data_IF_325042824906
#
_entry.id   IF_325042824906
#
_cell.length_a   1.000
_cell.length_b   1.000
_cell.length_c   1.000
_cell.angle_alpha   90.00
_cell.angle_beta   90.00
_cell.angle_gamma   90.00
#
_symmetry.space_group_name_H-M   'P 1'
#
loop_
_entity.id
_entity.type
_entity.pdbx_description
1 polymer ?
#
# COMPACT_ATOMS: atom_id res chain seq x y z
N UNK A 1 -69.43 -24.31 -31.58
CA UNK A 1 -67.66 -24.65 -30.66
C UNK A 1 -66.63 -24.93 -31.41
N UNK A 2 -66.48 -25.75 -32.25
CA UNK A 2 -65.67 -26.38 -33.36
C UNK A 2 -64.49 -25.42 -34.08
N UNK A 3 -65.67 -24.54 -35.06
CA UNK A 3 -65.29 -23.47 -35.57
C UNK A 3 -64.64 -22.15 -35.08
N UNK A 4 -64.89 -21.89 -34.10
CA UNK A 4 -64.22 -20.99 -33.03
C UNK A 4 -63.00 -21.12 -32.85
N UNK A 5 -62.83 -22.57 -32.51
CA UNK A 5 -61.26 -22.83 -31.74
C UNK A 5 -60.42 -23.11 -33.04
N UNK A 6 -60.85 -23.82 -34.27
CA UNK A 6 -59.91 -23.59 -35.45
C UNK A 6 -59.44 -21.90 -36.00
N UNK A 7 -60.20 -21.01 -35.65
CA UNK A 7 -60.21 -19.35 -35.83
C UNK A 7 -58.78 -19.02 -34.82
N UNK A 8 -59.41 -19.45 -33.54
CA UNK A 8 -58.13 -18.58 -32.47
C UNK A 8 -56.97 -19.58 -33.03
N UNK A 9 -56.66 -21.03 -32.89
CA UNK A 9 -55.77 -21.87 -32.98
C UNK A 9 -55.06 -21.18 -34.80
N UNK A 10 -55.56 -20.67 -35.81
CA UNK A 10 -55.00 -20.11 -36.70
C UNK A 10 -54.74 -18.65 -36.37
N UNK A 11 -55.76 -18.03 -36.05
CA UNK A 11 -54.77 -16.67 -35.76
C UNK A 11 -53.76 -16.45 -34.54
N UNK A 12 -53.44 -17.69 -33.70
CA UNK A 12 -52.47 -17.98 -33.30
C UNK A 12 -51.03 -18.31 -33.84
N UNK A 13 -51.23 -19.30 -34.85
CA UNK A 13 -50.44 -19.64 -35.63
C UNK A 13 -49.77 -18.54 -36.52
N UNK A 14 -50.53 -17.62 -36.59
CA UNK A 14 -50.32 -16.31 -37.97
C UNK A 14 -49.46 -15.31 -36.82
N UNK A 15 -49.54 -15.37 -35.57
CA UNK A 15 -48.59 -13.95 -34.78
C UNK A 15 -47.62 -15.21 -33.87
N UNK A 16 -47.52 -16.11 -34.44
CA UNK A 16 -46.36 -17.02 -34.22
C UNK A 16 -45.34 -17.00 -35.08
N UNK A 17 -45.58 -16.34 -36.51
CA UNK A 17 -44.73 -15.81 -37.78
C UNK A 17 -43.99 -15.20 -37.33
N UNK A 18 -44.73 -14.05 -36.80
CA UNK A 18 -44.20 -13.11 -36.78
C UNK A 18 -42.93 -12.76 -35.58
N UNK A 19 -42.84 -13.36 -34.83
CA UNK A 19 -42.21 -13.47 -33.81
C UNK A 19 -40.16 -14.07 -34.11
N UNK A 20 -40.07 -14.28 -35.28
CA UNK A 20 -39.31 -14.73 -35.88
C UNK A 20 -38.13 -13.13 -35.68
N UNK A 21 -37.72 -12.87 -34.87
CA UNK A 21 -36.51 -12.63 -34.28
C UNK A 21 -36.05 -11.18 -35.32
N UNK A 22 -35.95 -10.26 -34.89
CA UNK A 22 -34.79 -9.34 -35.52
C UNK A 22 -33.48 -9.83 -34.79
N UNK A 23 -32.97 -10.41 -35.63
CA UNK A 23 -31.34 -10.29 -35.87
C UNK A 23 -31.27 -9.50 -36.34
N UNK A 24 -30.56 -8.23 -35.46
CA UNK A 24 -29.87 -7.38 -35.82
C UNK A 24 -28.61 -7.77 -36.43
N UNK A 25 -28.26 -7.89 -37.67
CA UNK A 25 -27.70 -7.76 -38.52
C UNK A 25 -26.50 -6.76 -37.84
N UNK A 26 -25.67 -6.94 -36.72
CA UNK A 26 -24.62 -6.51 -36.43
C UNK A 26 -23.39 -6.42 -37.62
N UNK A 27 -23.83 -4.93 -38.24
CA UNK A 27 -22.66 -4.75 -39.82
C UNK A 27 -21.77 -4.01 -38.96
N UNK A 28 -20.72 -5.21 -38.46
CA UNK A 28 -19.56 -5.01 -37.68
C UNK A 28 -18.67 -5.17 -39.27
N UNK A 29 -18.31 -3.41 -39.38
CA UNK A 29 -17.06 -3.27 -40.36
C UNK A 29 -15.87 -4.44 -39.90
N UNK A 30 -15.50 -5.27 -40.24
CA UNK A 30 -14.29 -6.16 -40.25
C UNK A 30 -12.90 -5.21 -40.20
N UNK A 31 -12.80 -4.50 -41.51
CA UNK A 31 -11.99 -4.00 -42.00
C UNK A 31 -11.59 -3.10 -41.36
N UNK A 32 -12.46 -2.30 -40.01
CA UNK A 32 -12.00 -1.37 -38.86
C UNK A 32 -10.96 -1.97 -38.12
N UNK A 33 -11.44 -3.58 -37.62
CA UNK A 33 -11.03 -3.61 -36.81
C UNK A 33 -9.07 -4.34 -37.03
N UNK A 34 -8.50 -4.05 -36.60
CA UNK A 34 -7.02 -4.29 -36.80
C UNK A 34 -7.05 -5.83 -36.26
N UNK A 35 -6.64 -6.46 -37.61
CA UNK A 35 -6.36 -7.92 -37.23
C UNK A 35 -4.96 -7.95 -37.53
N UNK A 36 -4.79 -8.52 -35.82
CA UNK A 36 -3.35 -9.02 -35.38
C UNK A 36 -2.60 -9.97 -36.19
N UNK A 37 -1.95 -9.69 -37.24
CA UNK A 37 -1.11 -10.55 -38.09
C UNK A 37 0.23 -11.04 -37.17
N UNK A 38 -0.43 -12.77 -37.00
CA UNK A 38 0.72 -13.12 -35.99
C UNK A 38 2.64 -13.10 -36.66
N UNK A 39 2.26 -13.43 -38.13
CA UNK A 39 3.77 -13.38 -38.54
C UNK A 39 4.46 -12.00 -38.96
N UNK A 40 4.42 -10.97 -38.13
CA UNK A 40 4.44 -9.46 -38.00
C UNK A 40 5.48 -9.21 -37.09
N UNK A 41 6.40 -10.14 -36.21
CA UNK A 41 6.98 -10.13 -35.41
C UNK A 41 7.57 -8.57 -35.42
N UNK A 42 6.54 -7.80 -33.97
CA UNK A 42 6.12 -6.24 -34.16
C UNK A 42 7.17 -6.09 -32.71
N UNK A 43 7.58 -4.33 -33.68
CA UNK A 43 8.26 -3.99 -32.14
C UNK A 43 7.95 -4.49 -30.86
N UNK A 44 6.64 -4.78 -30.52
CA UNK A 44 5.90 -5.29 -29.24
C UNK A 44 6.42 -6.42 -28.87
N UNK A 45 6.29 -7.38 -29.75
CA UNK A 45 6.51 -8.74 -29.96
C UNK A 45 8.02 -8.76 -29.38
N UNK A 46 9.49 -8.06 -30.10
CA UNK A 46 10.54 -8.29 -29.60
C UNK A 46 10.58 -7.39 -28.52
N UNK A 47 9.83 -6.81 -27.62
CA UNK A 47 10.15 -6.07 -26.72
C UNK A 47 9.98 -6.82 -25.67
N UNK A 48 8.44 -7.43 -25.92
CA UNK A 48 8.11 -8.77 -25.00
C UNK A 48 8.88 -10.03 -24.81
N UNK A 49 9.10 -10.75 -26.09
CA UNK A 49 10.84 -11.61 -25.67
C UNK A 49 11.70 -11.45 -25.29
N UNK A 50 12.16 -9.99 -25.07
CA UNK A 50 13.46 -9.67 -24.85
C UNK A 50 13.60 -9.71 -23.74
N UNK A 51 12.86 -8.98 -22.69
CA UNK A 51 12.23 -8.73 -20.96
C UNK A 51 10.98 -9.84 -20.80
N UNK A 52 10.71 -10.64 -21.01
CA UNK A 52 9.85 -11.61 -20.30
C UNK A 52 10.29 -12.82 -20.98
N UNK A 53 10.46 -13.63 -22.09
CA UNK A 53 10.29 -15.02 -22.59
C UNK A 53 12.05 -15.39 -22.48
N UNK A 54 13.00 -14.24 -22.92
CA UNK A 54 14.53 -14.85 -22.89
C UNK A 54 14.98 -14.56 -21.38
N UNK A 55 14.49 -13.22 -21.00
CA UNK A 55 15.07 -13.03 -19.26
C UNK A 55 14.13 -14.11 -18.24
N UNK A 56 13.21 -14.85 -18.23
CA UNK A 56 12.50 -14.75 -17.53
C UNK A 56 11.83 -16.63 -17.60
N UNK A 57 11.45 -16.65 -19.03
CA UNK A 57 10.68 -17.91 -19.83
C UNK A 57 9.28 -17.45 -19.12
N UNK A 58 9.05 -16.24 -19.31
CA UNK A 58 7.42 -15.93 -19.17
C UNK A 58 6.89 -15.91 -20.18
N UNK A 59 6.16 -16.08 -21.06
CA UNK A 59 4.91 -16.10 -22.11
C UNK A 59 3.76 -14.82 -21.95
N UNK A 60 3.80 -13.68 -22.92
CA UNK A 60 2.77 -13.01 -22.86
C UNK A 60 1.90 -12.55 -23.92
N UNK A 61 0.72 -13.67 -23.87
CA UNK A 61 -0.22 -13.99 -24.20
C UNK A 61 -0.84 -12.34 -24.48
N UNK A 62 -1.05 -11.99 -25.28
CA UNK A 62 -1.86 -10.72 -25.62
C UNK A 62 -2.62 -10.85 -26.88
N UNK A 63 -2.08 -11.64 -27.98
CA UNK A 63 -3.05 -11.74 -28.84
C UNK A 63 -4.79 -12.55 -28.17
N UNK A 64 -5.59 -11.59 -29.05
CA UNK A 64 -6.72 -12.63 -28.08
C UNK A 64 -7.50 -13.83 -29.01
N UNK A 65 -7.29 -14.85 -28.52
CA UNK A 65 -7.42 -15.96 -28.62
C UNK A 65 -8.61 -17.08 -27.39
N UNK A 66 -9.61 -17.45 -27.38
CA UNK A 66 -10.60 -17.60 -27.33
C UNK A 66 -10.36 -18.94 -26.24
N UNK A 67 -9.22 -19.55 -26.72
CA UNK A 67 -8.72 -20.48 -26.14
C UNK A 67 -8.71 -20.38 -24.30
N UNK A 68 -8.45 -19.08 -24.28
CA UNK A 68 -7.76 -19.08 -23.06
C UNK A 68 -8.69 -18.07 -21.75
N UNK A 69 -9.93 -17.77 -22.53
CA UNK A 69 -10.69 -17.11 -21.42
C UNK A 69 -11.77 -18.49 -21.17
N UNK A 70 -11.95 -19.18 -21.71
CA UNK A 70 -12.89 -20.12 -21.61
C UNK A 70 -14.30 -19.98 -22.09
N UNK A 71 -14.93 -20.79 -22.02
CA UNK A 71 -16.48 -20.80 -22.84
C UNK A 71 -17.57 -19.83 -22.39
N UNK A 72 -17.07 -19.66 -21.12
CA UNK A 72 -18.19 -18.35 -20.52
C UNK A 72 -17.82 -16.96 -20.21
N UNK A 73 -16.45 -16.77 -19.83
CA UNK A 73 -15.94 -15.24 -19.92
C UNK A 73 -16.40 -14.30 -21.19
N UNK A 74 -16.98 -13.39 -21.11
CA UNK A 74 -16.83 -12.75 -22.23
C UNK A 74 -15.98 -11.17 -22.03
N UNK A 75 -15.04 -11.19 -22.66
CA UNK A 75 -13.40 -10.63 -22.78
C UNK A 75 -13.73 -9.92 -24.03
N UNK A 76 -13.13 -8.69 -23.96
CA UNK A 76 -13.04 -7.67 -25.00
C UNK A 76 -11.31 -7.88 -25.71
N UNK A 77 -10.61 -7.72 -27.05
CA UNK A 77 -9.31 -7.94 -27.35
C UNK A 77 -8.90 -6.47 -26.62
N UNK A 78 -7.79 -6.70 -26.41
CA UNK A 78 -6.62 -5.48 -26.20
C UNK A 78 -6.11 -4.09 -26.73
N UNK A 79 -6.55 -3.06 -26.37
CA UNK A 79 -5.37 -1.77 -27.36
C UNK A 79 -4.35 -2.26 -27.24
N UNK A 80 -3.48 -1.98 -28.23
CA UNK A 80 -2.21 -2.81 -28.66
C UNK A 80 -1.26 -1.63 -28.29
N UNK A 81 -1.37 -0.59 -27.73
CA UNK A 81 -0.64 0.67 -27.03
C UNK A 81 -1.18 0.31 -25.63
N UNK A 82 -1.80 -0.28 -25.39
CA UNK A 82 -1.80 -0.40 -23.42
C UNK A 82 -1.28 -1.66 -22.93
N UNK A 83 -1.02 -2.74 -23.64
CA UNK A 83 -0.07 -3.78 -23.39
C UNK A 83 1.54 -3.11 -23.08
N UNK A 84 2.27 -3.01 -23.33
CA UNK A 84 3.72 -2.72 -22.94
C UNK A 84 3.54 -1.70 -21.89
N UNK A 85 2.61 -0.56 -21.27
CA UNK A 85 2.40 0.36 -20.24
C UNK A 85 2.22 -0.50 -19.39
N UNK A 86 1.13 -1.89 -19.51
CA UNK A 86 0.85 -2.61 -18.41
C UNK A 86 2.05 -3.49 -17.99
N UNK A 87 2.75 -4.32 -19.63
CA UNK A 87 3.98 -4.99 -19.23
C UNK A 87 4.93 -4.51 -18.45
N UNK A 88 5.31 -3.09 -18.49
CA UNK A 88 6.45 -2.33 -17.93
C UNK A 88 5.80 -2.24 -16.42
N UNK A 89 4.90 -2.25 -15.63
CA UNK A 89 4.38 -2.44 -14.64
C UNK A 89 4.34 -3.98 -14.28
N UNK A 90 4.44 -4.97 -14.59
CA UNK A 90 4.33 -6.34 -14.09
C UNK A 90 6.61 -6.53 -14.05
N UNK A 91 6.76 -5.99 -15.10
CA UNK A 91 8.61 -5.67 -15.23
C UNK A 91 9.14 -5.14 -13.47
N UNK A 92 8.48 -3.92 -12.99
CA UNK A 92 8.84 -2.66 -12.24
C UNK A 92 8.45 -2.93 -11.14
N UNK A 93 6.80 -3.62 -11.35
CA UNK A 93 6.70 -3.23 -9.62
C UNK A 93 5.85 -5.17 -9.06
N UNK A 94 6.29 -6.05 -10.19
CA UNK A 94 6.30 -7.38 -9.81
C UNK A 94 7.39 -8.04 -9.57
N UNK A 95 8.14 -8.46 -10.94
CA UNK A 95 9.36 -9.15 -11.31
C UNK A 95 10.26 -8.52 -10.87
N UNK A 96 10.86 -7.68 -10.52
CA UNK A 96 12.41 -6.83 -10.40
C UNK A 96 12.22 -6.60 -8.63
N UNK A 97 11.32 -7.12 -7.97
CA UNK A 97 11.24 -6.91 -6.30
C UNK A 97 11.56 -8.20 -6.16
N UNK A 98 10.75 -8.80 -6.64
CA UNK A 98 11.10 -10.42 -6.22
C UNK A 98 12.53 -10.98 -6.86
N UNK A 99 13.37 -10.59 -7.84
CA UNK A 99 13.96 -10.48 -8.47
C UNK A 99 15.78 -10.07 -7.93
N UNK A 100 15.54 -8.89 -6.91
CA UNK A 100 16.01 -8.17 -6.12
C UNK A 100 16.19 -9.11 -4.52
N UNK A 101 15.03 -9.08 -4.12
CA UNK A 101 15.42 -9.69 -2.72
C UNK A 101 15.23 -11.45 -2.44
N UNK A 102 14.94 -11.99 -3.34
CA UNK A 102 14.80 -13.55 -3.77
C UNK A 102 16.02 -13.96 -4.03
N UNK A 103 16.37 -13.16 -5.59
CA UNK A 103 17.32 -13.52 -6.06
C UNK A 103 16.69 -14.39 -7.77
N UNK A 104 17.23 -14.56 -8.70
CA UNK A 104 17.37 -14.40 -10.15
C UNK A 104 16.40 -16.18 -10.05
N UNK A 105 17.26 -17.17 -9.34
CA UNK A 105 16.56 -18.41 -8.84
C UNK A 105 15.39 -18.61 -8.47
N UNK A 106 15.28 -17.47 -7.84
CA UNK A 106 13.66 -17.75 -7.03
C UNK A 106 12.43 -17.40 -7.91
N UNK A 107 13.43 -16.13 -8.88
CA UNK A 107 12.65 -15.77 -9.51
C UNK A 107 11.95 -16.39 -10.77
N UNK A 108 13.25 -17.12 -11.39
CA UNK A 108 13.24 -18.10 -12.42
C UNK A 108 12.57 -18.87 -12.22
N UNK A 109 12.24 -19.80 -11.03
CA UNK A 109 11.48 -20.71 -10.59
C UNK A 109 10.22 -20.66 -10.44
N UNK A 110 9.75 -19.65 -9.36
CA UNK A 110 8.10 -19.94 -8.74
C UNK A 110 7.95 -18.15 -9.56
N UNK A 111 8.04 -17.46 -10.16
CA UNK A 111 7.42 -16.51 -10.54
C UNK A 111 6.90 -17.26 -11.76
N UNK A 112 5.17 -16.92 -12.42
CA UNK A 112 4.03 -17.23 -13.43
C UNK A 112 4.94 -17.28 -15.02
N UNK A 113 4.97 -18.56 -15.30
CA UNK A 113 5.57 -18.65 -16.44
C UNK A 113 4.30 -18.42 -17.67
N UNK A 114 3.41 -17.64 -17.53
CA UNK A 114 2.67 -17.13 -18.55
C UNK A 114 1.45 -16.09 -18.21
N UNK A 115 1.25 -14.48 -18.78
CA UNK A 115 0.70 -14.04 -18.24
C UNK A 115 -0.30 -13.79 -19.73
N UNK A 116 -1.29 -13.87 -19.50
CA UNK A 116 -2.75 -13.96 -20.77
C UNK A 116 -3.77 -12.06 -20.38
N UNK A 117 -3.69 -11.41 -21.43
CA UNK A 117 -4.01 -10.28 -21.02
C UNK A 117 -5.43 -10.02 -21.98
N UNK A 118 -6.51 -9.46 -21.09
CA UNK A 118 -7.60 -9.31 -22.27
C UNK A 118 -8.17 -7.65 -21.76
N UNK A 119 -8.80 -7.07 -22.83
CA UNK A 119 -9.11 -5.43 -22.91
C UNK A 119 -9.97 -5.17 -21.99
N UNK A 120 -10.99 -5.69 -21.81
CA UNK A 120 -12.33 -5.85 -20.65
C UNK A 120 -11.88 -6.37 -19.33
N UNK A 121 -12.75 -6.21 -18.72
CA UNK A 121 -12.84 -7.02 -17.18
C UNK A 121 -13.77 -8.45 -17.51
N UNK A 122 -14.18 -9.26 -16.91
CA UNK A 122 -14.61 -10.52 -17.01
C UNK A 122 -15.71 -10.62 -15.97
N UNK A 123 -17.07 -10.74 -16.41
CA UNK A 123 -17.93 -10.40 -15.80
C UNK A 123 -18.57 -11.70 -15.84
N UNK A 124 -19.33 -12.38 -14.43
CA UNK A 124 -19.91 -13.42 -14.14
C UNK A 124 -21.80 -12.94 -14.90
N UNK A 125 -21.94 -11.93 -14.55
CA UNK A 125 -23.00 -11.38 -14.91
C UNK A 125 -22.90 -9.56 -14.73
N UNK A 126 -24.01 -8.54 -14.68
CA UNK A 126 -24.52 -7.39 -14.70
C UNK A 126 -24.08 -7.07 -13.39
N UNK A 127 -24.17 -7.41 -12.41
CA UNK A 127 -23.92 -6.88 -10.88
C UNK A 127 -22.66 -7.50 -10.34
N UNK A 128 -21.63 -7.95 -11.18
CA UNK A 128 -20.73 -8.70 -11.05
C UNK A 128 -19.85 -7.26 -11.10
N UNK A 129 -18.79 -6.76 -9.61
CA UNK A 129 -17.85 -6.02 -9.92
C UNK A 129 -16.84 -6.04 -11.08
N UNK A 130 -16.53 -7.44 -11.32
CA UNK A 130 -15.52 -7.95 -12.80
C UNK A 130 -14.41 -8.79 -11.88
N UNK A 131 -13.73 -9.37 -12.83
CA UNK A 131 -12.71 -10.21 -12.24
C UNK A 131 -11.69 -9.70 -13.15
N UNK A 132 -10.68 -9.06 -11.96
CA UNK A 132 -9.33 -8.28 -12.59
C UNK A 132 -8.07 -8.98 -12.95
N UNK A 133 -8.12 -10.39 -12.41
CA UNK A 133 -7.26 -11.78 -12.46
C UNK A 133 -7.50 -12.95 -12.22
N UNK A 134 -6.81 -13.85 -12.52
CA UNK A 134 -7.08 -15.10 -12.21
C UNK A 134 -5.59 -15.57 -11.92
N UNK A 135 -5.37 -17.10 -11.38
CA UNK A 135 -4.14 -17.58 -11.39
C UNK A 135 -4.61 -18.94 -11.87
N UNK A 136 -4.06 -20.08 -12.78
CA UNK A 136 -4.25 -21.62 -12.92
C UNK A 136 -3.17 -22.46 -12.92
N UNK A 137 -3.02 -23.33 -12.74
CA UNK A 137 -2.14 -24.06 -13.06
C UNK A 137 -0.64 -24.05 -12.27
N UNK A 138 -0.66 -22.99 -11.18
CA UNK A 138 0.58 -22.45 -11.08
C UNK A 138 1.42 -22.43 -11.73
N UNK A 139 0.83 -21.50 -12.61
CA UNK A 139 1.76 -20.83 -13.64
C UNK A 139 1.48 -20.29 -14.48
N UNK A 140 -0.15 -19.94 -14.59
CA UNK A 140 -0.40 -18.57 -15.21
C UNK A 140 -0.90 -17.55 -14.51
N UNK A 141 -0.84 -16.21 -14.83
CA UNK A 141 -1.81 -15.22 -14.15
C UNK A 141 -2.42 -14.73 -15.49
N UNK A 142 -3.69 -14.63 -15.71
CA UNK A 142 -4.54 -13.73 -16.19
C UNK A 142 -4.63 -12.04 -15.73
N UNK A 143 -4.68 -11.61 -16.34
CA UNK A 143 -4.65 -9.66 -16.57
C UNK A 143 -6.21 -9.59 -17.38
N UNK A 144 -7.28 -8.86 -16.81
CA UNK A 144 -8.17 -8.31 -17.43
C UNK A 144 -8.44 -6.37 -16.98
N UNK A 145 -9.04 -6.32 -17.99
CA UNK A 145 -9.64 -4.59 -17.91
C UNK A 145 -8.49 -3.53 -17.76
N UNK A 146 -7.47 -4.15 -19.17
CA UNK A 146 -6.22 -3.69 -19.71
C UNK A 146 -6.68 -2.18 -20.49
N UNK A 147 -7.55 -2.38 -20.74
CA UNK A 147 -7.94 -1.02 -21.84
C UNK A 147 -8.22 -0.22 -21.34
N UNK A 148 -8.46 -0.22 -19.40
CA UNK A 148 -9.06 0.90 -18.71
C UNK A 148 -7.57 1.78 -18.43
N UNK A 149 -6.43 0.89 -18.71
CA UNK A 149 -4.87 1.67 -18.71
C UNK A 149 -5.09 3.79 -18.95
N UNK A 150 -4.63 4.18 -18.05
CA UNK A 150 -4.20 5.32 -18.38
C UNK A 150 -2.68 5.76 -17.89
N UNK A 151 -2.27 6.78 -18.39
CA UNK A 151 -1.04 7.52 -17.71
C UNK A 151 -0.99 7.64 -16.43
N UNK A 152 0.41 7.82 -16.03
CA UNK A 152 0.54 8.43 -14.83
C UNK A 152 0.26 9.92 -14.54
N UNK A 153 0.08 10.72 -13.60
CA UNK A 153 -0.58 10.82 -12.46
C UNK A 153 -1.86 9.99 -12.49
N UNK A 154 -3.03 9.92 -13.50
CA UNK A 154 -4.26 9.75 -13.63
C UNK A 154 -4.56 7.77 -13.22
N UNK A 155 -3.45 7.33 -14.36
CA UNK A 155 -3.65 5.55 -14.06
C UNK A 155 -3.08 5.02 -12.21
N UNK A 156 -2.68 5.61 -11.66
CA UNK A 156 -2.38 5.27 -10.43
C UNK A 156 -2.92 4.33 -9.44
N UNK A 157 -4.47 4.50 -9.69
CA UNK A 157 -5.11 3.66 -8.84
C UNK A 157 -5.26 2.02 -9.94
N UNK A 158 -5.69 1.87 -11.25
CA UNK A 158 -5.36 1.09 -12.11
C UNK A 158 -3.86 0.48 -11.52
N UNK A 159 -2.70 0.83 -11.76
CA UNK A 159 -1.52 0.16 -11.25
C UNK A 159 -1.86 -0.40 -9.51
N UNK A 160 -2.00 0.45 -8.84
CA UNK A 160 -1.93 0.12 -7.82
C UNK A 160 -3.11 -1.38 -7.42
N UNK A 161 -4.16 -1.23 -8.13
CA UNK A 161 -5.35 -2.49 -8.18
C UNK A 161 -4.24 -3.83 -9.37
N UNK A 162 -3.65 -3.91 -10.03
CA UNK A 162 -2.93 -4.70 -11.21
C UNK A 162 -2.07 -5.27 -10.15
N UNK A 163 -0.91 -4.57 -9.19
CA UNK A 163 -0.06 -5.11 -8.42
C UNK A 163 -0.37 -5.57 -7.06
N UNK A 164 -2.00 -5.32 -6.43
CA UNK A 164 -2.86 -5.94 -5.57
C UNK A 164 -2.88 -7.49 -5.88
N UNK A 165 -3.44 -7.38 -7.58
CA UNK A 165 -4.17 -8.69 -7.99
C UNK A 165 -2.91 -9.44 -8.18
N UNK A 166 -1.93 -9.07 -8.81
CA UNK A 166 -0.44 -10.13 -9.41
C UNK A 166 0.04 -10.51 -7.98
N UNK A 167 0.17 -10.23 -6.89
CA UNK A 167 0.28 -10.20 -5.35
C UNK A 167 -0.32 -11.46 -4.74
N UNK A 168 -1.22 -11.50 -5.00
CA UNK A 168 -2.57 -12.01 -4.76
C UNK A 168 -2.29 -13.43 -5.34
N UNK A 169 -2.63 -13.51 -6.54
CA UNK A 169 -2.27 -14.75 -7.62
C UNK A 169 -1.16 -15.39 -7.16
N UNK A 170 -0.55 -14.63 -6.94
CA UNK A 170 1.17 -15.41 -6.86
C UNK A 170 1.05 -15.82 -5.50
N UNK A 171 0.49 -15.34 -4.39
CA UNK A 171 0.07 -16.08 -2.80
C UNK A 171 -0.15 -17.62 -3.51
N UNK A 172 -1.34 -17.44 -4.35
CA UNK A 172 -2.16 -19.00 -4.50
C UNK A 172 -0.87 -19.66 -5.59
N UNK A 173 -0.20 -19.21 -6.52
CA UNK A 173 0.54 -19.76 -7.02
C UNK A 173 1.71 -20.44 -6.30
N UNK A 174 2.28 -20.33 -5.31
CA UNK A 174 3.45 -20.33 -4.27
C UNK A 174 2.80 -21.02 -3.29
N UNK A 175 1.85 -21.38 -2.99
CA UNK A 175 0.64 -22.20 -2.38
C UNK A 175 0.33 -23.68 -2.86
N UNK A 176 -0.27 -23.43 -4.33
CA UNK A 176 0.25 -24.94 -5.19
C UNK A 176 1.31 -25.13 -5.14
N UNK A 177 2.33 -24.44 -4.72
CA UNK A 177 3.86 -25.54 -4.82
C UNK A 177 4.33 -25.62 -3.19
N UNK A 178 4.72 -24.77 -2.70
CA UNK A 178 4.63 -24.51 -1.17
C UNK A 178 3.42 -24.08 -0.01
N UNK A 179 3.05 -25.34 0.60
CA UNK A 179 1.49 -25.33 1.14
C UNK A 179 1.49 -24.18 2.03
N UNK A 180 0.62 -23.74 2.24
CA UNK A 180 0.10 -22.60 3.76
C UNK A 180 0.49 -23.09 4.88
N UNK A 181 1.36 -22.73 5.97
CA UNK A 181 1.26 -23.20 7.07
C UNK A 181 0.12 -23.37 7.55
N UNK A 182 0.07 -24.44 8.25
CA UNK A 182 -1.11 -25.05 9.09
C UNK A 182 -1.81 -24.36 10.07
N UNK A 183 -0.92 -23.68 10.29
CA UNK A 183 -1.20 -22.96 11.69
C UNK A 183 -2.45 -21.71 11.29
N UNK A 184 -2.00 -21.08 9.96
CA UNK A 184 -2.45 -20.17 10.03
C UNK A 184 -4.56 -19.90 9.67
N UNK A 185 -4.85 -21.10 9.43
CA UNK A 185 -6.67 -21.09 9.29
C UNK A 185 -7.19 -21.02 10.71
N UNK A 186 -6.20 -21.81 11.67
CA UNK A 186 -6.56 -21.54 13.13
C UNK A 186 -6.65 -20.18 13.47
N UNK A 187 -6.12 -19.00 12.89
CA UNK A 187 -5.89 -17.58 13.51
C UNK A 187 -7.55 -16.93 13.58
N UNK A 188 -8.30 -17.10 12.67
CA UNK A 188 -9.67 -17.21 12.00
C UNK A 188 -10.65 -17.86 11.99
N UNK A 189 -10.44 -19.20 12.94
CA UNK A 189 -11.08 -20.23 12.38
C UNK A 189 -12.43 -19.61 13.54
N UNK A 190 -13.49 -20.16 12.47
CA UNK A 190 -14.83 -19.62 13.05
C UNK A 190 -15.53 -18.68 12.54
N UNK A 191 -14.64 -17.60 11.62
CA UNK A 191 -14.85 -16.50 11.19
C UNK A 191 -15.10 -16.16 10.00
N UNK A 192 -14.79 -17.70 9.36
CA UNK A 192 -14.77 -17.50 7.93
C UNK A 192 -16.11 -17.83 7.10
N UNK A 193 -16.90 -17.28 6.32
CA UNK A 193 -18.07 -17.17 5.85
C UNK A 193 -18.25 -17.40 4.47
N UNK A 194 -18.88 -18.00 3.77
CA UNK A 194 -19.59 -17.76 1.97
C UNK A 194 -20.94 -17.45 2.16
N UNK A 195 -21.11 -17.31 1.75
CA UNK A 195 -21.26 -15.87 0.19
C UNK A 195 -20.17 -14.80 1.34
N UNK A 196 -18.42 -14.72 0.57
CA UNK A 196 -18.09 -13.38 1.14
C UNK A 196 -18.61 -11.97 0.98
N UNK A 197 -19.16 -11.69 0.69
CA UNK A 197 -20.42 -10.79 -0.35
C UNK A 197 -21.48 -10.55 1.00
N UNK A 198 -21.81 -11.14 2.13
CA UNK A 198 -22.59 -11.25 3.15
C UNK A 198 -21.83 -10.96 4.54
N UNK A 199 -20.17 -10.88 4.25
CA UNK A 199 -19.86 -10.22 5.35
C UNK A 199 -19.11 -8.79 5.30
N UNK A 200 -19.41 -7.87 5.64
CA UNK A 200 -19.71 -6.31 5.32
C UNK A 200 -17.69 -5.68 5.35
N UNK A 201 -16.96 -4.95 5.25
CA UNK A 201 -15.88 -4.89 5.04
C UNK A 201 -15.57 -4.33 6.56
N UNK A 202 -16.19 -3.72 7.56
CA UNK A 202 -16.07 -2.92 9.11
C UNK A 202 -16.38 -4.41 9.70
N UNK A 203 -17.26 -5.34 9.65
CA UNK A 203 -17.36 -6.75 10.13
C UNK A 203 -15.99 -7.23 10.19
N UNK A 204 -15.87 -8.03 9.06
CA UNK A 204 -14.67 -8.33 8.33
C UNK A 204 -13.14 -7.76 8.94
N UNK A 205 -13.08 -6.71 9.26
CA UNK A 205 -12.20 -5.90 9.64
C UNK A 205 -11.79 -5.92 11.24
N UNK A 206 -13.16 -5.66 11.64
CA UNK A 206 -13.65 -5.99 13.73
C UNK A 206 -12.95 -7.33 13.99
N UNK A 207 -13.31 -8.25 13.02
CA UNK A 207 -13.08 -9.73 12.48
C UNK A 207 -11.22 -10.01 12.54
N UNK A 208 -10.17 -9.27 12.21
CA UNK A 208 -8.76 -9.33 11.73
C UNK A 208 -9.11 -10.15 10.09
N UNK A 209 -9.65 -9.57 9.33
CA UNK A 209 -9.44 -9.51 7.87
C UNK A 209 -8.96 -8.34 7.24
N UNK A 210 -8.20 -8.23 6.08
CA UNK A 210 -8.22 -6.90 5.20
C UNK A 210 -8.85 -6.85 4.46
N UNK A 211 -9.59 -7.55 3.82
CA UNK A 211 -10.94 -7.36 2.76
C UNK A 211 -11.94 -8.36 3.33
N UNK A 212 -13.56 -7.96 2.96
CA UNK A 212 -14.53 -8.87 3.11
C UNK A 212 -13.90 -10.27 2.19
N UNK A 213 -13.74 -10.22 0.99
CA UNK A 213 -12.92 -11.44 0.38
C UNK A 213 -12.12 -11.97 1.25
N UNK A 214 -11.18 -11.61 1.99
CA UNK A 214 -10.54 -12.43 2.98
C UNK A 214 -11.22 -13.02 3.65
N UNK A 215 -12.74 -12.82 4.55
CA UNK A 215 -13.57 -13.55 5.09
C UNK A 215 -14.08 -14.55 4.67
N UNK A 216 -14.10 -15.14 2.92
CA UNK A 216 -14.60 -16.10 2.83
C UNK A 216 -13.87 -17.62 3.20
N UNK A 217 -12.64 -17.47 2.98
CA UNK A 217 -12.08 -18.75 3.20
C UNK A 217 -10.08 -18.72 3.16
N UNK A 218 -9.61 -19.29 4.22
CA UNK A 218 -8.45 -19.48 4.52
C UNK A 218 -7.50 -18.74 3.33
N UNK A 219 -7.59 -19.54 2.29
CA UNK A 219 -6.69 -19.83 0.90
C UNK A 219 -6.80 -18.11 0.76
N UNK A 220 -7.86 -17.39 0.12
CA UNK A 220 -8.44 -16.29 0.36
C UNK A 220 -7.47 -14.99 1.00
N UNK A 221 -7.81 -15.70 2.12
CA UNK A 221 -7.11 -14.62 3.36
C UNK A 221 -5.92 -14.55 3.45
N UNK A 222 -5.23 -15.78 2.98
CA UNK A 222 -3.71 -15.84 3.26
C UNK A 222 -2.86 -14.95 1.69
N UNK A 223 -3.74 -15.24 0.70
CA UNK A 223 -3.21 -14.19 -0.33
C UNK A 223 -3.65 -13.09 -0.50
N UNK A 224 -4.70 -12.71 0.47
CA UNK A 224 -4.65 -11.23 0.69
C UNK A 224 -4.18 -11.12 1.74
N UNK A 225 -3.73 -10.98 2.73
CA UNK A 225 -2.42 -11.01 3.71
C UNK A 225 -1.32 -10.62 3.35
N UNK A 226 -0.77 -11.54 2.42
CA UNK A 226 0.40 -10.95 1.71
C UNK A 226 0.00 -9.88 0.84
N UNK A 227 -0.62 -9.54 -0.09
CA UNK A 227 -0.99 -9.05 -1.47
C UNK A 227 -1.31 -7.09 -0.55
N UNK A 228 -1.80 -7.10 0.71
CA UNK A 228 -2.24 -6.15 1.34
C UNK A 228 -1.18 -5.78 2.12
N UNK A 229 -0.40 -6.61 2.40
CA UNK A 229 1.03 -6.12 3.05
C UNK A 229 2.00 -5.62 2.17
N UNK A 230 2.30 -6.07 0.95
CA UNK A 230 3.38 -5.90 0.16
C UNK A 230 2.49 -4.41 -0.42
N UNK A 231 1.50 -3.91 -0.80
CA UNK A 231 1.47 -3.07 -1.45
C UNK A 231 0.69 -2.08 -0.63
N UNK A 232 0.19 -2.06 0.67
CA UNK A 232 -0.27 -1.10 1.27
C UNK A 232 0.47 -0.43 1.96
N UNK A 233 1.57 -1.58 2.30
CA UNK A 233 2.76 -1.14 3.49
C UNK A 233 2.15 -1.18 5.14
N UNK A 234 3.13 -1.25 6.07
CA UNK A 234 3.32 -1.43 7.21
C UNK A 234 2.57 -0.29 8.23
N UNK A 235 2.25 0.83 7.36
CA UNK A 235 1.93 2.27 8.41
C UNK A 235 0.33 2.14 8.05
N UNK A 236 -0.12 0.89 6.47
CA UNK A 236 -1.36 0.95 6.32
C UNK A 236 -1.78 -0.27 7.76
N UNK A 237 -0.91 -1.24 7.32
CA UNK A 237 -1.24 -2.50 8.21
C UNK A 237 -1.60 -2.47 9.85
N UNK A 238 -0.85 -1.74 10.30
CA UNK A 238 -0.80 -1.16 11.69
C UNK A 238 -1.98 -0.59 12.10
N UNK A 239 -2.22 0.72 10.98
CA UNK A 239 -3.68 1.05 11.25
C UNK A 239 -4.74 0.54 11.04
N UNK A 240 -4.93 -0.47 10.35
CA UNK A 240 -5.62 -1.71 9.82
C UNK A 240 -5.76 -2.21 11.59
N UNK A 241 -5.04 -2.53 11.78
CA UNK A 241 -4.90 -3.40 12.77
C UNK A 241 -4.99 -2.39 14.21
N UNK A 242 -4.91 -1.79 14.43
CA UNK A 242 -5.16 -0.78 15.86
C UNK A 242 -6.60 -0.13 15.65
N UNK A 243 -7.61 -0.12 14.29
CA UNK A 243 -8.61 -0.04 14.35
C UNK A 243 -9.61 -1.06 14.10
N UNK A 244 -9.43 -2.32 14.34
CA UNK A 244 -9.99 -3.49 14.33
C UNK A 244 -10.60 -3.52 16.23
N UNK A 245 -10.86 -4.49 16.14
CA UNK A 245 -11.52 -5.29 17.58
C UNK A 245 -10.29 -5.67 18.47
N UNK A 246 -9.82 -5.49 19.19
CA UNK A 246 -8.51 -6.12 20.21
C UNK A 246 -8.54 -7.61 19.85
N UNK A 247 -9.57 -8.31 19.35
CA UNK A 247 -9.67 -10.19 18.87
C UNK A 247 -8.55 -9.89 17.46
N UNK A 248 -9.36 -8.83 16.95
CA UNK A 248 -9.12 -8.84 15.43
C UNK A 248 -7.73 -8.07 15.08
N UNK A 249 -7.66 -7.39 16.01
CA UNK A 249 -5.73 -6.53 16.03
C UNK A 249 -4.93 -7.68 16.18
N UNK A 250 -5.54 -8.53 17.65
CA UNK A 250 -4.32 -9.87 17.48
C UNK A 250 -4.32 -10.70 16.51
N UNK A 251 -5.65 -11.05 15.79
CA UNK A 251 -5.22 -12.14 14.20
C UNK A 251 -4.64 -11.18 12.82
N UNK A 252 -4.92 -9.89 13.17
CA UNK A 252 -3.92 -9.65 12.04
C UNK A 252 -2.39 -9.25 12.05
N UNK A 253 -2.23 -9.36 13.31
CA UNK A 253 -0.50 -9.09 13.87
C UNK A 253 -0.19 -10.52 13.82
N UNK A 254 -0.39 -11.79 14.05
CA UNK A 254 -0.49 -13.21 13.95
C UNK A 254 -0.41 -13.62 12.49
N UNK A 255 -1.13 -13.22 11.42
CA UNK A 255 -1.30 -13.47 9.80
C UNK A 255 0.13 -12.47 9.48
N UNK A 256 0.00 -11.09 10.18
CA UNK A 256 1.31 -10.79 9.67
C UNK A 256 2.92 -11.76 9.68
N UNK A 257 2.70 -11.96 11.44
CA UNK A 257 3.64 -13.08 11.37
C UNK A 257 3.93 -14.35 10.49
N UNK A 258 3.12 -14.80 10.62
CA UNK A 258 2.81 -16.15 10.05
C UNK A 258 3.21 -15.67 8.52
N UNK A 259 2.64 -14.72 7.72
CA UNK A 259 3.45 -14.73 6.32
C UNK A 259 4.94 -14.34 6.30
N UNK A 260 5.40 -13.63 7.18
CA UNK A 260 6.41 -13.13 7.69
C UNK A 260 7.48 -14.53 7.82
N UNK A 261 7.17 -15.37 8.49
CA UNK A 261 7.68 -16.67 8.93
C UNK A 261 7.75 -17.29 7.56
N UNK A 262 6.48 -17.62 6.78
CA UNK A 262 6.78 -18.18 5.39
C UNK A 262 7.51 -17.85 5.08
N UNK A 263 7.73 -16.59 3.89
CA UNK A 263 8.67 -16.19 3.08
C UNK A 263 10.08 -16.42 3.58
N UNK A 264 10.31 -15.97 5.09
CA UNK A 264 11.92 -16.48 5.74
C UNK A 264 12.27 -17.79 5.38
N UNK A 265 11.10 -18.84 5.36
CA UNK A 265 11.41 -20.69 5.13
C UNK A 265 11.86 -20.52 3.78
N UNK A 266 11.12 -19.77 2.78
CA UNK A 266 11.95 -19.37 1.47
C UNK A 266 13.40 -18.72 1.25
N UNK A 267 13.88 -18.17 1.84
CA UNK A 267 15.06 -17.70 1.95
C UNK A 267 14.69 -16.08 1.43
N UNK A 268 13.47 -15.37 1.45
CA UNK A 268 12.86 -14.75 1.11
C UNK A 268 12.86 -13.40 2.99
N UNK A 269 13.62 -12.42 2.87
CA UNK A 269 12.88 -11.34 3.63
C UNK A 269 12.04 -10.54 3.61
N UNK A 270 10.79 -10.61 3.63
CA UNK A 270 9.46 -9.89 3.53
C UNK A 270 9.39 -8.44 3.86
N UNK A 271 9.73 -8.16 4.82
CA UNK A 271 9.60 -6.70 5.22
C UNK A 271 10.91 -5.75 3.98
N UNK A 272 11.78 -6.24 3.90
CA UNK A 272 12.93 -6.36 2.60
C UNK A 272 12.19 -6.10 1.24
N UNK A 273 11.07 -7.01 1.26
CA UNK A 273 10.25 -7.23 -0.41
C UNK A 273 9.30 -5.83 -0.15
N UNK A 274 8.41 -6.18 1.23
CA UNK A 274 7.53 -5.14 1.92
C UNK A 274 8.01 -3.53 1.30
N UNK A 275 9.43 -3.22 1.90
CA UNK A 275 10.72 -2.24 1.29
C UNK A 275 10.26 -1.61 0.36
N UNK A 276 10.97 -2.75 -0.79
CA UNK A 276 10.86 -2.73 -2.23
C UNK A 276 9.45 -2.06 -2.46
N UNK A 277 8.58 -2.94 -2.43
CA UNK A 277 7.05 -2.55 -3.04
C UNK A 277 6.50 -1.25 -2.61
N UNK A 278 6.90 -0.63 -1.21
CA UNK A 278 6.74 0.68 -0.80
C UNK A 278 7.34 1.79 -1.69
N UNK A 279 8.69 1.45 -1.96
CA UNK A 279 9.38 2.48 -2.85
C UNK A 279 8.57 2.25 -4.16
N UNK A 280 8.36 1.40 -5.04
CA UNK A 280 7.48 1.70 -6.13
C UNK A 280 6.51 2.30 -6.15
N UNK A 281 5.60 1.97 -5.24
CA UNK A 281 4.41 2.41 -4.86
C UNK A 281 4.26 4.26 -4.71
N UNK A 282 5.32 4.92 -3.64
CA UNK A 282 5.93 5.82 -3.74
C UNK A 282 6.66 6.83 -5.15
N UNK A 283 7.55 6.00 -5.53
CA UNK A 283 8.64 6.87 -6.51
C UNK A 283 8.16 6.86 -7.73
N UNK A 284 7.14 5.69 -8.29
CA UNK A 284 6.45 5.42 -9.80
C UNK A 284 4.91 5.73 -9.40
N UNK A 285 4.52 5.31 -8.80
CA UNK A 285 2.79 5.55 -8.36
C UNK A 285 2.59 6.72 -8.18
N UNK A 286 3.86 7.50 -7.41
CA UNK A 286 2.97 8.47 -6.37
C UNK A 286 2.08 8.81 -5.39
N UNK A 287 1.83 7.55 -5.01
CA UNK A 287 0.20 7.39 -4.31
C UNK A 287 0.79 7.77 -2.88
N UNK A 288 -0.37 8.58 -2.43
CA UNK A 288 -0.41 8.64 -1.13
C UNK A 288 -0.57 8.39 0.10
N UNK A 289 -1.31 7.15 0.02
CA UNK A 289 -1.25 5.83 1.18
C UNK A 289 0.57 5.62 1.06
N UNK A 290 1.58 5.64 0.31
CA UNK A 290 2.58 5.35 0.75
C UNK A 290 4.00 6.44 1.07
N UNK A 291 3.10 7.79 1.40
CA UNK A 291 3.80 8.62 1.81
C UNK A 291 3.77 9.25 3.42
N UNK A 292 4.69 9.74 4.21
CA UNK A 292 4.42 9.91 5.50
C UNK A 292 3.48 11.26 5.43
N UNK A 293 3.65 12.00 4.72
CA UNK A 293 2.49 13.05 5.28
C UNK A 293 1.22 12.80 5.25
N UNK A 294 1.09 11.66 4.17
CA UNK A 294 -0.95 11.11 4.28
C UNK A 294 -0.96 10.79 5.85
N UNK A 295 -0.15 10.02 6.35
CA UNK A 295 -0.25 9.35 7.33
C UNK A 295 -0.30 9.92 8.99
N UNK A 296 0.60 11.44 8.30
CA UNK A 296 0.29 12.41 9.32
C UNK A 296 -0.57 13.28 9.49
N UNK A 297 -1.80 13.23 8.36
CA UNK A 297 -2.71 14.13 7.96
C UNK A 297 -3.94 13.09 8.75
N UNK A 298 -4.12 11.78 7.99
CA UNK A 298 -4.66 10.75 8.78
C UNK A 298 -4.84 10.49 10.79
N UNK A 299 -3.61 11.65 11.30
CA UNK A 299 -3.45 11.36 12.50
C UNK A 299 -3.54 9.72 12.82
N UNK A 300 -2.46 8.78 12.45
CA UNK A 300 -2.18 7.63 12.88
C UNK A 300 -1.00 7.61 13.76
N UNK A 301 -0.26 8.57 13.81
CA UNK A 301 1.36 8.54 14.96
C UNK A 301 0.48 9.80 16.10
N UNK A 302 0.64 9.09 17.65
CA UNK A 302 0.82 9.92 18.39
C UNK A 302 1.64 10.88 18.89
N UNK A 303 3.46 10.30 18.68
CA UNK A 303 4.36 10.95 18.68
C UNK A 303 5.43 10.76 17.90
N UNK A 304 6.19 11.59 17.92
CA UNK A 304 8.06 11.20 17.49
C UNK A 304 8.66 11.47 18.68
N UNK A 305 9.40 10.72 18.87
CA UNK A 305 10.93 10.89 19.86
C UNK A 305 11.90 11.58 18.93
N UNK A 306 12.45 12.38 19.44
CA UNK A 306 13.89 13.14 19.01
C UNK A 306 15.19 13.08 20.00
N UNK A 307 16.05 11.96 19.84
CA UNK A 307 16.59 11.77 20.28
C UNK A 307 17.93 11.16 19.05
N UNK A 308 18.79 12.06 19.56
CA UNK A 308 20.30 12.01 18.55
C UNK A 308 20.94 11.32 19.31
N UNK A 309 21.18 10.74 20.40
CA UNK A 309 21.87 10.11 21.28
C UNK A 309 21.59 8.45 21.11
N UNK A 310 20.19 8.01 20.54
CA UNK A 310 20.16 6.68 20.65
C UNK A 310 20.64 5.56 19.21
N UNK A 311 20.63 4.57 19.92
CA UNK A 311 20.85 3.80 18.94
C UNK A 311 20.83 3.78 18.12
N UNK A 312 19.58 3.83 17.33
CA UNK A 312 18.97 4.00 15.90
C UNK A 312 19.42 5.51 15.38
N UNK A 313 19.69 6.72 16.14
CA UNK A 313 20.39 7.59 15.48
C UNK A 313 21.53 7.77 15.45
N UNK A 314 22.53 6.90 16.10
CA UNK A 314 23.60 6.17 15.92
C UNK A 314 23.71 5.23 14.58
N UNK A 315 23.11 4.17 14.37
CA UNK A 315 23.38 3.21 13.24
C UNK A 315 22.64 4.41 12.01
N UNK A 316 21.82 4.82 12.17
CA UNK A 316 21.16 5.59 11.07
C UNK A 316 22.04 6.86 10.32
N UNK A 317 22.61 7.62 10.73
CA UNK A 317 23.02 8.86 10.94
C UNK A 317 22.02 9.94 11.70
N UNK A 318 22.55 11.11 12.22
CA UNK A 318 22.03 12.59 11.99
C UNK A 318 22.37 13.60 11.27
N UNK A 319 21.62 14.29 11.28
CA UNK A 319 21.95 15.70 10.65
C UNK A 319 22.79 17.01 11.65
N UNK A 320 24.08 16.76 10.79
CA UNK A 320 24.96 17.85 11.77
C UNK A 320 24.12 19.26 11.85
N UNK A 321 23.41 19.64 11.48
CA UNK A 321 22.49 20.90 11.60
C UNK A 321 21.75 21.07 12.69
N UNK A 322 20.75 19.99 12.82
CA UNK A 322 19.83 19.47 13.58
C UNK A 322 20.95 18.81 15.12
N UNK A 323 21.68 18.42 14.79
CA UNK A 323 22.82 18.20 16.12
C UNK A 323 23.06 19.61 16.68
N UNK A 324 23.54 20.61 16.36
CA UNK A 324 23.78 21.70 16.28
C UNK A 324 22.72 22.85 17.36
N UNK A 325 21.41 22.55 16.85
CA UNK A 325 20.74 22.80 17.70
C UNK A 325 19.95 22.02 19.00
N UNK A 326 20.02 20.57 18.50
CA UNK A 326 19.90 20.10 19.63
C UNK A 326 21.05 20.33 20.97
N UNK A 327 22.28 20.06 20.47
CA UNK A 327 22.84 20.62 21.64
C UNK A 327 23.35 21.68 22.36
N UNK A 328 22.57 22.77 21.57
CA UNK A 328 22.02 24.42 22.24
C UNK A 328 21.33 23.94 23.28
N UNK A 329 20.10 23.69 22.68
CA UNK A 329 19.31 23.13 24.16
C UNK A 329 19.67 22.71 24.93
N UNK A 330 20.76 21.04 24.82
CA UNK A 330 21.03 20.26 25.67
C UNK A 330 21.46 21.15 26.91
N UNK A 331 22.84 22.31 26.45
CA UNK A 331 23.95 22.86 26.83
C UNK A 331 23.24 23.63 27.67
N UNK A 332 22.16 24.75 26.58
CA UNK A 332 21.10 25.73 27.98
C UNK A 332 20.40 25.04 28.74
N UNK A 333 19.62 23.87 29.05
CA UNK A 333 19.27 23.40 30.28
C UNK A 333 20.55 23.03 31.20
N UNK A 334 21.39 22.47 30.87
CA UNK A 334 22.28 21.97 31.81
C UNK A 334 23.01 23.46 32.20
N UNK A 335 22.95 24.30 31.63
CA UNK A 335 24.07 25.84 32.39
C UNK A 335 22.77 26.41 33.30
N UNK A 336 21.63 26.13 33.75
CA UNK A 336 20.99 26.80 34.44
C UNK A 336 21.68 26.69 35.56
N UNK A 337 21.68 28.24 36.29
CA UNK A 337 22.59 28.07 37.17
C UNK A 337 21.27 27.98 38.45
N UNK A 338 21.84 26.86 39.27
CA UNK A 338 21.30 26.72 41.01
C UNK A 338 20.10 25.69 40.60
N UNK A 339 19.64 24.84 39.24
CA UNK A 339 18.92 23.97 39.34
C UNK A 339 19.38 22.54 38.71
N UNK A 340 20.75 22.55 38.48
CA UNK A 340 21.51 21.15 38.21
C UNK A 340 20.88 20.43 36.94
N UNK A 341 19.92 20.40 36.20
CA UNK A 341 18.83 19.79 35.47
C UNK A 341 19.60 19.09 34.42
N UNK A 342 19.29 18.26 33.45
CA UNK A 342 19.69 17.44 32.48
C UNK A 342 18.62 16.65 31.54
N UNK A 343 18.88 17.57 30.28
CA UNK A 343 17.77 16.93 29.37
C UNK A 343 17.85 15.63 29.11
N UNK A 344 17.01 14.88 29.06
CA UNK A 344 16.67 13.48 28.79
C UNK A 344 15.89 13.13 27.48
N UNK A 345 15.15 13.76 27.02
CA UNK A 345 14.69 13.98 25.51
C UNK A 345 13.97 14.91 24.81
N UNK A 346 13.92 15.14 23.83
CA UNK A 346 12.73 15.90 23.07
C UNK A 346 11.88 15.03 22.42
N UNK A 347 10.07 15.41 22.31
CA UNK A 347 9.29 14.50 22.19
C UNK A 347 8.14 15.96 21.25
N UNK A 348 8.29 15.03 19.99
CA UNK A 348 6.84 15.87 19.27
C UNK A 348 5.50 14.91 19.55
N UNK A 349 4.24 15.91 20.04
CA UNK A 349 3.16 14.85 20.64
C UNK A 349 2.84 15.60 18.97
N UNK A 350 2.14 14.74 18.43
CA UNK A 350 0.95 15.06 17.47
C UNK A 350 -0.34 14.76 18.14
N UNK A 351 -1.07 16.18 18.18
CA UNK A 351 -2.12 16.38 19.23
C UNK A 351 -3.73 16.64 18.66
N UNK A 352 -3.55 16.87 16.81
CA UNK A 352 -4.66 16.59 16.09
C UNK A 352 -3.49 16.46 14.80
N UNK A 353 -4.53 16.47 13.49
CA UNK A 353 -3.44 16.13 12.50
C UNK A 353 -3.36 18.00 11.65
N UNK A 354 -3.33 18.63 12.36
CA UNK A 354 -3.01 20.39 12.52
C UNK A 354 -2.62 20.64 14.06
N UNK A 355 -2.13 20.13 14.28
CA UNK A 355 -1.94 20.58 16.01
C UNK A 355 -0.85 19.71 16.72
N UNK A 356 0.40 19.98 17.17
CA UNK A 356 1.29 19.49 18.26
C UNK A 356 2.12 20.16 18.58
N UNK A 357 2.75 19.67 19.89
CA UNK A 357 3.18 20.24 20.80
C UNK A 357 4.58 19.49 20.64
N UNK A 358 5.81 20.34 21.16
CA UNK A 358 7.16 19.90 22.04
C UNK A 358 7.17 19.98 23.02
N UNK A 359 7.35 18.70 23.46
CA UNK A 359 7.49 18.09 24.78
C UNK A 359 9.04 18.06 25.20
N UNK A 360 9.45 19.08 25.66
CA UNK A 360 10.78 18.51 26.64
C UNK A 360 10.88 17.66 28.46
N UNK A 361 11.23 16.42 28.05
CA UNK A 361 11.68 15.71 29.52
C UNK A 361 13.17 15.97 29.94
N UNK A 362 13.32 16.27 31.00
CA UNK A 362 14.08 16.84 31.71
C UNK A 362 14.41 16.48 33.23
N UNK A 363 15.00 16.25 33.30
CA UNK A 363 15.54 15.64 35.18
C UNK A 363 16.24 16.46 36.18
N UNK A 364 16.39 16.49 37.47
CA UNK A 364 16.45 17.63 38.48
C UNK A 364 16.96 15.75 39.67
N UNK A 365 18.10 15.55 39.72
CA UNK A 365 18.29 14.41 40.42
C UNK A 365 17.68 13.32 39.54
N UNK A 366 17.06 12.27 40.87
CA UNK A 366 16.15 11.41 40.62
C UNK A 366 14.32 11.78 39.98
N UNK A 367 14.35 13.33 39.70
CA UNK A 367 12.81 14.05 39.43
C UNK A 367 13.06 14.20 38.42
N UNK A 368 11.87 13.96 37.33
CA UNK A 368 11.58 14.19 35.78
C UNK A 368 10.64 15.19 35.99
N UNK A 369 10.78 16.46 34.93
CA UNK A 369 9.82 17.14 34.76
C UNK A 369 9.47 17.24 33.53
N UNK A 370 8.43 17.92 32.97
CA UNK A 370 8.21 18.11 31.53
C UNK A 370 8.10 19.75 31.28
N UNK A 371 8.29 19.73 30.03
CA UNK A 371 8.04 21.77 29.59
C UNK A 371 7.52 21.13 28.00
N UNK A 372 6.02 21.79 28.06
CA UNK A 372 5.23 21.60 26.43
C UNK A 372 5.15 22.56 25.70
N UNK A 373 5.66 22.87 24.63
CA UNK A 373 5.25 24.16 23.46
C UNK A 373 4.59 23.64 22.37
N UNK A 374 3.84 24.55 22.28
CA UNK A 374 2.44 24.51 21.50
C UNK A 374 2.44 25.04 19.83
N UNK A 375 2.20 23.95 19.05
CA UNK A 375 2.35 24.49 17.50
C UNK A 375 1.30 24.36 16.78
N UNK A 376 0.72 25.08 15.72
CA UNK A 376 0.15 24.84 14.80
C UNK A 376 0.84 24.18 13.82
N UNK A 377 0.27 22.94 12.86
CA UNK A 377 1.15 22.54 11.99
C UNK A 377 0.30 22.55 10.79
N UNK A 378 0.18 23.14 9.78
CA UNK A 378 0.07 23.21 8.13
C UNK A 378 0.90 21.80 7.31
N UNK A 379 0.27 20.88 6.85
CA UNK A 379 0.73 19.95 5.69
C UNK A 379 0.00 20.08 4.26
N UNK A 380 0.74 20.01 3.78
CA UNK A 380 0.43 19.90 2.02
C UNK A 380 0.80 18.61 1.56
N UNK A 381 0.10 17.44 1.91
CA UNK A 381 -0.05 16.31 1.47
C UNK A 381 0.47 16.19 -0.07
N UNK A 382 0.40 16.76 -1.20
CA UNK A 382 1.08 16.87 -2.23
C UNK A 382 2.17 16.87 -2.43
N UNK A 383 2.80 17.63 -1.71
CA UNK A 383 4.24 18.40 -1.85
C UNK A 383 5.28 17.98 -0.47
N UNK A 384 4.80 17.35 0.72
CA UNK A 384 5.10 17.06 1.98
C UNK A 384 5.45 17.86 2.27
N UNK A 385 5.33 19.33 1.94
CA UNK A 385 5.63 20.41 3.07
C UNK A 385 4.83 20.82 4.04
N UNK A 386 5.58 21.15 5.28
CA UNK A 386 5.18 21.54 6.74
C UNK A 386 5.63 22.36 7.03
N UNK A 387 4.95 23.37 7.70
CA UNK A 387 5.09 24.72 8.12
C UNK A 387 4.08 24.39 9.99
N UNK A 388 5.00 24.60 10.82
CA UNK A 388 5.03 25.16 12.33
C UNK A 388 4.86 26.42 12.01
N UNK A 389 3.87 26.62 12.92
CA UNK A 389 3.71 28.08 13.89
C UNK A 389 3.38 28.29 15.83
N UNK A 390 3.70 29.07 16.13
CA UNK A 390 3.76 29.46 17.37
C UNK A 390 1.96 28.95 17.99
N UNK A 391 1.39 27.82 18.44
CA UNK A 391 0.23 27.55 18.83
C UNK A 391 0.00 28.19 20.22
N UNK A 392 -1.57 27.95 20.68
CA UNK A 392 -1.80 28.14 21.61
C UNK A 392 -1.49 26.84 23.34
N UNK A 393 -1.17 27.46 24.03
CA UNK A 393 -0.70 26.37 25.26
C UNK A 393 -2.20 25.10 25.25
N UNK A 394 -1.91 23.33 25.24
CA UNK A 394 -3.01 22.60 25.11
C UNK A 394 -3.25 22.51 26.69
N UNK A 395 -2.73 23.17 27.45
CA UNK A 395 -2.96 22.76 29.37
C UNK A 395 -2.56 23.86 30.11
N UNK A 396 -2.93 24.03 31.37
CA UNK A 396 -2.69 25.33 32.58
C UNK A 396 -2.14 24.59 33.67
N UNK A 397 -1.49 23.45 33.73
CA UNK A 397 -0.56 22.78 34.63
C UNK A 397 0.55 23.41 34.37
N UNK A 398 1.36 23.17 35.41
CA UNK A 398 2.83 22.89 35.66
C UNK A 398 3.69 23.19 34.18
N UNK A 399 3.68 21.69 33.13
CA UNK A 399 4.36 21.19 32.03
C UNK A 399 3.89 22.57 30.64
N UNK A 400 3.04 23.36 31.12
CA UNK A 400 2.66 24.16 29.87
C UNK A 400 2.79 25.66 30.46
N UNK A 401 3.16 26.24 31.88
CA UNK A 401 3.16 27.23 32.47
C UNK A 401 4.24 27.31 32.81
N UNK A 402 4.22 27.00 34.34
CA UNK A 402 5.30 27.21 34.65
C UNK A 402 7.06 26.10 34.11
N UNK A 403 6.94 25.44 34.06
CA UNK A 403 8.64 24.72 33.10
C UNK A 403 8.60 25.45 32.13
N UNK A 404 7.39 24.98 31.29
CA UNK A 404 7.39 25.89 29.98
C UNK A 404 8.19 27.38 29.69
N UNK A 405 7.96 27.93 30.90
CA UNK A 405 8.24 29.59 31.08
C UNK A 405 9.41 29.49 31.78
N UNK A 406 9.99 28.79 32.71
CA UNK A 406 11.22 28.52 33.32
C UNK A 406 12.15 28.00 32.04
N UNK A 407 11.93 26.81 31.13
CA UNK A 407 12.38 26.27 30.26
C UNK A 407 12.98 27.41 28.87
N UNK A 408 11.81 28.10 29.07
CA UNK A 408 12.07 29.09 27.33
C UNK A 408 13.17 29.32 27.13
N UNK A 409 14.53 30.24 27.88
CA UNK A 409 15.55 30.38 27.40
C UNK A 409 16.10 29.71 26.78
N UNK A 410 16.19 28.46 27.60
CA UNK A 410 17.25 27.31 27.34
C UNK A 410 16.55 26.13 25.91
N UNK A 411 15.28 26.34 25.31
CA UNK A 411 14.81 25.47 24.69
C UNK A 411 14.42 26.63 23.27
N UNK A 412 14.76 28.14 23.35
CA UNK A 412 14.74 29.15 22.12
C UNK A 412 15.02 28.40 20.94
N UNK A 413 16.49 27.89 21.13
CA UNK A 413 17.20 27.40 18.97
C UNK A 413 16.30 26.73 18.88
N UNK A 414 15.75 25.51 19.69
CA UNK A 414 14.18 24.28 18.83
C UNK A 414 13.30 24.81 18.73
N UNK A 415 12.45 26.23 19.41
CA UNK A 415 11.69 26.87 18.81
C UNK A 415 11.97 27.57 17.47
N UNK A 416 12.88 28.30 17.21
CA UNK A 416 13.06 28.89 16.30
C UNK A 416 12.96 28.31 15.02
N UNK A 417 14.13 27.43 15.47
CA UNK A 417 14.50 26.25 14.14
C UNK A 417 13.28 25.76 13.51
N UNK A 418 12.04 25.66 14.37
CA UNK A 418 11.06 24.88 13.66
C UNK A 418 10.00 26.06 13.23
N UNK A 419 9.91 27.38 14.31
CA UNK A 419 8.80 28.21 13.72
C UNK A 419 9.60 28.87 12.20
N UNK A 420 10.84 28.73 12.02
CA UNK A 420 11.76 29.65 10.75
C UNK A 420 12.01 29.00 9.81
N UNK A 421 11.31 27.61 9.93
CA UNK A 421 11.56 27.05 8.54
C UNK A 421 10.58 26.10 7.95
N UNK A 422 10.38 25.88 6.39
CA UNK A 422 9.83 24.94 5.89
C UNK A 422 9.97 23.82 6.12
N UNK A 423 9.57 23.01 6.31
CA UNK A 423 9.80 21.49 6.44
C UNK A 423 9.39 20.60 5.39
N UNK A 424 9.96 19.88 4.91
CA UNK A 424 9.65 18.48 3.91
C UNK A 424 9.32 17.01 4.51
N UNK A 425 8.20 16.85 4.99
CA UNK A 425 7.66 15.27 5.78
C UNK A 425 7.86 14.39 5.01
N UNK A 426 8.98 13.41 5.27
CA UNK A 426 9.47 11.97 4.48
C UNK A 426 9.65 10.96 5.62
N UNK A 427 9.57 9.42 5.00
CA UNK A 427 10.34 8.41 5.79
C UNK A 427 11.78 8.52 5.79
N UNK A 428 11.88 8.86 6.61
CA UNK A 428 13.77 9.40 6.96
C UNK A 428 14.31 8.98 8.18
N UNK A 429 15.68 8.59 8.26
CA UNK A 429 16.52 8.75 7.22
C UNK A 429 16.03 7.20 5.89
N UNK A 430 16.43 7.51 4.92
CA UNK A 430 16.18 6.57 3.70
C UNK A 430 17.21 5.13 4.26
N UNK A 431 18.31 5.04 4.92
CA UNK A 431 19.14 4.44 5.36
C UNK A 431 18.29 3.29 6.33
N UNK A 432 17.27 3.47 7.04
CA UNK A 432 16.81 2.59 7.78
C UNK A 432 16.30 1.24 7.88
N UNK A 433 16.30 0.40 8.11
CA UNK A 433 16.06 -1.14 7.46
C UNK A 433 14.93 -1.41 7.43
N UNK A 434 14.48 -2.61 6.91
CA UNK A 434 13.20 -2.78 6.42
C UNK A 434 12.32 -2.80 7.65
N UNK A 435 12.82 -3.72 8.60
CA UNK A 435 11.66 -4.04 10.30
C UNK A 435 11.46 -2.41 10.21
N UNK A 436 12.18 -1.53 10.51
CA UNK A 436 12.40 0.34 10.86
C UNK A 436 11.66 0.80 9.97
N UNK A 437 11.16 0.27 8.42
CA UNK A 437 10.56 1.31 7.14
C UNK A 437 9.09 1.28 7.82
N UNK A 438 8.75 3.13 7.78
CA UNK A 438 7.68 3.28 8.08
C UNK A 438 7.05 3.31 9.64
N UNK A 439 8.28 2.93 10.16
CA UNK A 439 8.09 3.45 11.52
C UNK A 439 9.26 4.41 12.21
N UNK A 440 10.03 4.87 11.04
CA UNK A 440 10.66 5.98 11.62
C UNK A 440 10.41 7.10 10.07
N UNK A 441 10.13 8.58 11.10
CA UNK A 441 10.00 9.44 9.93
C UNK A 441 10.67 10.60 10.54
N UNK A 442 10.63 11.88 10.13
CA UNK A 442 10.93 12.98 9.66
C UNK A 442 10.67 14.05 9.34
N UNK A 443 11.41 15.17 9.46
CA UNK A 443 11.32 16.84 8.68
C UNK A 443 12.74 16.85 8.01
N UNK A 444 12.78 17.22 6.72
CA UNK A 444 13.98 17.76 6.31
C UNK A 444 13.92 19.63 5.76
N UNK A 445 14.85 20.38 6.32
CA UNK A 445 14.18 21.91 5.33
C UNK A 445 14.17 22.04 4.11
N UNK A 446 13.18 22.31 3.35
CA UNK A 446 13.04 22.92 2.52
C UNK A 446 14.05 23.31 1.47
N UNK A 447 14.59 22.94 0.65
CA UNK A 447 15.73 23.23 0.04
C UNK A 447 17.22 22.63 0.53
N UNK A 448 17.37 22.59 1.73
CA UNK A 448 18.37 21.72 2.41
C UNK A 448 18.23 20.47 3.45
N UNK A 449 18.07 19.34 2.08
CA UNK A 449 18.04 17.74 2.39
C UNK A 449 18.58 17.15 3.93
N UNK A 450 19.97 18.22 3.72
CA UNK A 450 21.29 17.21 4.85
C UNK A 450 20.81 18.14 6.66
N UNK A 451 20.04 18.98 5.99
CA UNK A 451 19.47 19.56 7.70
C UNK A 451 17.69 19.06 7.91
N UNK A 452 17.88 17.72 8.56
CA UNK A 452 16.93 16.72 9.11
C UNK A 452 16.74 16.63 10.31
N UNK A 453 15.44 16.15 10.91
CA UNK A 453 15.51 15.71 12.56
C UNK A 453 14.44 14.19 12.10
N UNK A 454 14.82 13.37 12.86
CA UNK A 454 13.61 12.03 12.57
C UNK A 454 13.41 11.87 14.17
N UNK A 455 12.64 10.63 14.25
CA UNK A 455 12.52 9.63 15.04
C UNK A 455 11.88 8.67 14.89
N UNK A 456 11.88 7.18 15.85
CA UNK A 456 10.76 6.49 15.96
C UNK A 456 9.53 6.98 16.23
N UNK A 457 8.44 6.57 15.37
CA UNK A 457 6.83 7.17 15.48
C UNK A 457 6.58 6.20 16.35
N UNK A 458 5.73 6.34 17.37
CA UNK A 458 4.45 5.81 18.14
C UNK A 458 2.93 6.14 17.55
N UNK A 459 2.18 4.85 17.56
CA UNK A 459 0.72 4.84 16.55
C UNK A 459 -0.24 5.42 17.91
N UNK A 460 -1.09 5.72 17.58
CA UNK A 460 -2.26 5.90 18.07
C UNK A 460 -3.10 5.01 19.11
#
# INVERSE_FOLDING_TARGET
MKNIYRFLIFAALVTAITSCRKAEKLDVDYSSFNADHPETNTALDQWLRKNFLDAYNIDVVYRYNRYYHGNTANVTPNNLEDIQPTMEAVLEGFIAPYRKIAGETFSKKYIPKEFVLFGSYSYADSNDPGVAGTAAAGRRITLYGLNDYAPLPGGAFYFWDRQRIMHHEFGHILNQIIPIPTDFESISKGYYKQPYKDTPIDSAHKNGFVTSYASGVYTEDYAESISWLLINGQAWYDNWANTASAAGKRRLILKEQNVINYFSSLGINFKELQKEMQMYMRNKLNLNESKFPFWLNEKIYSSMTLNPESASSIKYGNSAAFLQVYNAVKTGISGMNGYGFKLNFIKINFSSATKMNVEVNFSQGTNTFLANYAYDMAVNQATGEVKFTTGTPEGTGHPWVGNASLLKPAVQPLLDYLSNQVFIADWIPVTVDADNYMKYAGFSVKGSPANYFYGPLALN
#
